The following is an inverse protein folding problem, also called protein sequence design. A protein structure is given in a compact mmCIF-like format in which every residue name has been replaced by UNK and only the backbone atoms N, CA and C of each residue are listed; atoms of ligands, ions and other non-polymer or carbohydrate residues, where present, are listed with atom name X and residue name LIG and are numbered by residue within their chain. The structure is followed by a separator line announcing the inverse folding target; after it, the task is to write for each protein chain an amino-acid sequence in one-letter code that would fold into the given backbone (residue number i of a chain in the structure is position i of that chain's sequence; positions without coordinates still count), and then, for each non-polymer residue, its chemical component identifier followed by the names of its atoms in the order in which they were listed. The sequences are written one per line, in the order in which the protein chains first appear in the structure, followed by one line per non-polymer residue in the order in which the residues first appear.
data_IF_359615069781
#
_entry.id   IF_359615069781
#
_cell.length_a   1.000
_cell.length_b   1.000
_cell.length_c   1.000
_cell.angle_alpha   90.00
_cell.angle_beta   90.00
_cell.angle_gamma   90.00
#
_symmetry.space_group_name_H-M   'P 1'
#
loop_
_entity.id
_entity.type
_entity.pdbx_description
1 polymer ?
#
# COMPACT_ATOMS: atom_id res chain seq x y z
N UNK A 1 35.76 -2.49 -2.56
CA UNK A 1 34.61 -2.38 -1.76
C UNK A 1 34.33 -3.13 -0.22
N UNK A 2 34.05 -2.24 0.46
CA UNK A 2 34.08 -2.01 2.08
C UNK A 2 32.95 -3.11 2.88
N UNK A 3 32.83 -4.03 3.41
CA UNK A 3 31.25 -4.43 3.39
C UNK A 3 31.59 -3.82 5.17
N UNK A 4 30.51 -3.05 5.64
CA UNK A 4 30.21 -2.58 6.62
C UNK A 4 28.82 -3.52 7.73
N UNK A 5 29.08 -3.34 8.99
CA UNK A 5 28.42 -4.24 10.09
C UNK A 5 28.34 -2.76 10.98
N UNK A 6 26.85 -2.62 10.37
CA UNK A 6 25.96 -1.45 11.25
C UNK A 6 24.88 -1.60 11.87
N UNK A 7 24.75 -1.38 13.42
CA UNK A 7 23.93 -1.62 14.19
C UNK A 7 22.66 -0.34 14.34
N UNK A 8 21.44 -0.75 13.69
CA UNK A 8 20.39 0.72 13.69
C UNK A 8 20.00 0.85 14.86
N UNK A 9 19.19 1.96 14.69
CA UNK A 9 18.33 2.53 15.88
C UNK A 9 17.63 1.58 16.74
N UNK A 10 17.39 0.59 15.67
CA UNK A 10 16.17 -0.53 16.18
C UNK A 10 17.15 -1.81 17.43
N UNK A 11 18.45 -1.47 17.15
CA UNK A 11 19.55 -2.36 17.61
C UNK A 11 19.35 -3.85 16.73
N UNK A 12 19.09 -3.70 15.27
CA UNK A 12 19.39 -4.59 14.60
C UNK A 12 20.47 -4.35 13.59
N UNK A 13 21.51 -5.58 13.85
CA UNK A 13 23.09 -5.07 12.62
C UNK A 13 22.74 -5.72 11.99
N UNK A 14 22.67 -5.11 10.28
CA UNK A 14 22.86 -5.52 8.71
C UNK A 14 24.26 -5.48 8.25
N UNK A 15 24.40 -5.74 7.31
CA UNK A 15 25.45 -5.80 6.45
C UNK A 15 25.30 -5.00 5.19
N UNK A 16 25.98 -3.93 5.16
CA UNK A 16 26.22 -3.09 3.75
C UNK A 16 27.58 -3.03 3.00
N UNK A 17 27.08 -3.31 1.72
CA UNK A 17 28.18 -2.91 0.87
C UNK A 17 28.23 -1.33 0.26
N UNK A 18 28.87 -0.98 1.19
CA UNK A 18 29.49 1.06 0.30
C UNK A 18 30.39 0.84 -0.20
N UNK A 19 29.64 1.13 -1.47
CA UNK A 19 30.52 1.46 -2.67
C UNK A 19 30.73 3.14 -2.96
N UNK A 20 31.89 3.48 -3.10
CA UNK A 20 31.92 5.25 -3.86
C UNK A 20 33.46 5.15 -3.02
N UNK A 21 33.92 6.47 -3.68
CA UNK A 21 34.84 7.17 -3.08
C UNK A 21 34.90 7.32 -1.04
N UNK A 22 35.89 7.20 -0.75
CA UNK A 22 35.96 7.48 0.92
C UNK A 22 36.89 9.32 1.01
N UNK A 23 37.13 9.67 0.09
CA UNK A 23 38.06 10.56 0.09
C UNK A 23 37.96 11.52 1.09
N UNK A 24 36.14 12.20 1.46
CA UNK A 24 35.99 13.27 2.29
C UNK A 24 35.25 12.25 3.32
N UNK A 25 35.24 10.75 3.54
CA UNK A 25 34.61 9.89 4.44
C UNK A 25 32.88 9.51 4.16
N UNK A 26 32.40 9.89 3.33
CA UNK A 26 31.37 9.93 2.55
C UNK A 26 31.49 8.41 3.08
N UNK A 27 31.81 7.39 2.79
CA UNK A 27 31.45 6.03 3.65
C UNK A 27 30.80 5.96 4.91
N UNK A 28 31.87 7.20 5.93
CA UNK A 28 31.49 6.84 7.02
C UNK A 28 30.46 7.68 7.49
N UNK A 29 30.02 8.89 6.69
CA UNK A 29 29.26 9.63 6.99
C UNK A 29 27.84 8.73 6.46
N UNK A 30 27.88 7.99 5.14
CA UNK A 30 26.87 7.35 4.88
C UNK A 30 26.48 5.96 5.98
N UNK A 31 27.59 5.41 6.74
CA UNK A 31 27.58 4.34 7.31
C UNK A 31 26.67 4.79 8.87
N UNK A 32 27.13 6.00 9.29
CA UNK A 32 26.15 6.88 10.28
C UNK A 32 24.61 6.80 10.05
N UNK A 33 24.87 7.13 8.39
CA UNK A 33 23.41 7.67 8.43
C UNK A 33 22.38 6.24 8.73
N UNK A 34 22.58 4.97 8.57
CA UNK A 34 22.23 3.70 8.03
C UNK A 34 21.98 3.56 9.75
N UNK A 35 22.95 4.25 10.55
CA UNK A 35 22.77 3.75 12.61
C UNK A 35 22.04 4.44 13.07
N UNK A 36 21.44 5.55 12.66
CA UNK A 36 20.51 6.55 12.79
C UNK A 36 18.92 6.64 12.55
N UNK A 37 18.95 5.29 11.97
CA UNK A 37 17.31 5.25 11.51
C UNK A 37 17.19 3.56 11.96
N UNK A 38 15.61 3.29 11.59
CA UNK A 38 15.56 1.70 11.64
C UNK A 38 16.08 0.99 10.51
N UNK A 39 16.48 -0.36 10.73
CA UNK A 39 16.28 -1.29 10.04
C UNK A 39 15.01 -1.04 8.59
N UNK A 40 15.68 -1.92 7.57
CA UNK A 40 14.38 -1.89 6.47
C UNK A 40 13.40 -2.82 7.04
N UNK A 41 13.82 -4.06 7.93
CA UNK A 41 12.56 -5.09 8.03
C UNK A 41 12.20 -3.88 9.22
N UNK A 42 12.58 -3.39 9.94
CA UNK A 42 11.23 -2.72 11.71
C UNK A 42 10.65 -1.77 10.75
N UNK A 43 11.10 -0.68 9.81
CA UNK A 43 10.36 0.10 9.25
C UNK A 43 9.28 -0.84 8.34
N UNK A 44 9.65 -1.84 7.61
CA UNK A 44 8.33 -2.87 6.95
C UNK A 44 7.43 -2.93 7.57
N UNK A 45 7.41 -3.92 8.76
CA UNK A 45 7.07 -4.18 9.89
C UNK A 45 5.98 -3.46 10.39
N UNK A 46 6.46 -2.38 10.94
CA UNK A 46 5.81 -1.19 11.05
C UNK A 46 4.75 -0.12 10.05
N UNK A 47 5.34 -0.23 8.79
CA UNK A 47 4.65 0.22 7.77
C UNK A 47 3.16 -0.83 7.54
N UNK A 48 3.36 -2.07 7.45
CA UNK A 48 2.34 -3.28 7.37
C UNK A 48 1.10 -3.24 8.86
N UNK A 49 1.60 -2.88 9.75
CA UNK A 49 0.95 -2.71 11.14
C UNK A 49 0.54 -1.52 11.19
N UNK A 50 0.17 0.03 10.17
CA UNK A 50 -0.17 1.18 9.93
C UNK A 50 -1.11 0.53 8.97
N UNK A 51 -1.20 -0.40 8.15
CA UNK A 51 -2.15 -0.61 7.10
C UNK A 51 -2.57 -1.43 7.03
N UNK A 52 -2.63 -2.41 8.44
CA UNK A 52 -3.43 -3.17 9.38
C UNK A 52 -4.54 -2.47 10.01
N UNK A 53 -4.12 -1.43 10.16
CA UNK A 53 -4.78 -1.00 11.43
C UNK A 53 -5.79 0.54 10.73
N UNK A 54 -5.64 0.96 9.50
CA UNK A 54 -5.86 1.73 8.97
C UNK A 54 -7.14 1.00 8.47
N UNK A 55 -6.63 -0.36 7.49
CA UNK A 55 -7.87 -1.08 7.26
C UNK A 55 -9.02 -1.79 8.12
N UNK A 56 -8.45 -1.94 9.29
CA UNK A 56 -9.68 -2.03 10.80
C UNK A 56 -10.34 -1.39 10.76
N UNK A 57 -9.71 0.40 10.75
CA UNK A 57 -10.47 1.52 10.84
C UNK A 57 -11.75 1.88 10.13
N UNK A 58 -11.30 0.64 9.04
CA UNK A 58 -12.37 1.30 7.74
C UNK A 58 -13.23 0.28 7.87
N UNK A 59 -12.95 -1.00 8.90
CA UNK A 59 -13.98 -1.33 9.07
C UNK A 59 -14.04 -2.79 8.24
N UNK A 60 -12.89 -3.18 7.26
CA UNK A 60 -12.61 -4.05 6.29
C UNK A 60 -11.85 -5.24 6.88
N UNK A 61 -12.89 -6.47 6.02
CA UNK A 61 -12.61 -8.13 7.03
C UNK A 61 -10.76 -8.44 7.45
N UNK A 62 -10.37 -9.49 7.57
CA UNK A 62 -9.64 -9.93 8.09
C UNK A 62 -8.99 -10.83 6.87
N UNK A 63 -7.99 -10.41 6.49
CA UNK A 63 -7.24 -10.78 5.31
C UNK A 63 -6.69 -12.55 5.93
N UNK A 64 -6.73 -13.79 4.73
CA UNK A 64 -6.90 -15.30 4.58
C UNK A 64 -5.92 -15.43 4.10
N UNK A 65 -4.42 -16.31 4.56
CA UNK A 65 -3.54 -15.99 4.40
C UNK A 65 -2.02 -16.85 5.01
N UNK A 66 -1.24 -16.99 5.17
CA UNK A 66 0.25 -16.79 5.87
C UNK A 66 0.51 -15.80 6.30
N UNK A 67 1.13 -15.36 7.18
CA UNK A 67 1.45 -14.13 8.12
C UNK A 67 2.37 -13.43 7.04
N UNK A 68 3.19 -13.78 6.31
CA UNK A 68 3.74 -12.85 5.75
C UNK A 68 3.02 -12.07 4.72
N UNK A 69 2.39 -13.23 3.71
CA UNK A 69 1.48 -12.87 2.86
C UNK A 69 0.57 -11.19 3.42
N UNK A 70 -0.71 -11.92 4.88
CA UNK A 70 -1.20 -11.08 5.20
C UNK A 70 -0.41 -9.62 5.50
N UNK A 71 0.64 -9.82 6.51
CA UNK A 71 1.22 -8.33 6.66
C UNK A 71 1.55 -7.49 5.06
N UNK A 72 1.98 -7.92 3.82
CA UNK A 72 2.15 -7.82 3.05
C UNK A 72 0.97 -6.92 2.14
N UNK A 73 0.17 -7.89 2.09
CA UNK A 73 -1.35 -7.58 1.23
C UNK A 73 -1.78 -6.68 2.16
N UNK A 74 -1.72 -6.55 3.36
CA UNK A 74 -2.60 -4.84 4.24
C UNK A 74 -1.90 -4.15 3.81
N UNK A 75 -0.80 -3.77 3.31
CA UNK A 75 -0.64 -2.45 2.84
C UNK A 75 -0.73 -2.32 1.32
N UNK A 76 -0.76 -3.29 0.56
CA UNK A 76 -1.80 -2.91 -0.62
C UNK A 76 -2.73 -2.82 -0.64
N UNK A 77 -3.45 -3.68 0.14
CA UNK A 77 -4.57 -3.04 -0.26
C UNK A 77 -5.26 -1.70 0.69
N UNK A 78 -4.36 -1.28 1.68
CA UNK A 78 -4.56 0.13 2.08
C UNK A 78 -4.47 1.13 0.96
N UNK A 79 -3.53 1.01 0.65
CA UNK A 79 -2.90 1.84 -0.91
C UNK A 79 -4.49 1.86 -1.98
N UNK A 80 -4.34 0.49 -2.12
CA UNK A 80 -5.85 0.26 -3.14
C UNK A 80 -7.50 0.72 -2.62
N UNK A 81 -7.45 0.22 -1.51
CA UNK A 81 -8.63 0.97 -0.93
C UNK A 81 -8.36 2.74 -0.49
N UNK A 82 -7.64 3.16 -0.56
CA UNK A 82 -7.61 4.88 -0.71
C UNK A 82 -7.67 5.27 -2.21
N UNK A 83 -7.02 4.77 -3.01
CA UNK A 83 -7.43 5.08 -4.26
C UNK A 83 -8.78 5.07 -4.81
N UNK A 84 -9.40 3.66 -4.63
CA UNK A 84 -10.68 3.48 -4.83
C UNK A 84 -11.95 4.23 -4.02
N UNK A 85 -11.44 4.93 -3.08
CA UNK A 85 -12.24 5.77 -2.13
C UNK A 85 -11.98 7.45 -2.44
N UNK A 86 -10.85 7.86 -3.01
CA UNK A 86 -10.67 8.77 -3.56
C UNK A 86 -11.53 9.03 -4.94
N UNK A 87 -11.24 7.80 -6.14
CA UNK A 87 -12.67 7.86 -6.86
C UNK A 87 -13.77 8.08 -6.91
N UNK A 88 -14.01 7.05 -5.99
CA UNK A 88 -15.37 7.35 -5.60
C UNK A 88 -16.09 8.17 -4.83
N UNK A 89 -15.37 9.30 -4.31
CA UNK A 89 -15.84 10.30 -3.84
C UNK A 89 -16.01 11.72 -4.50
N UNK A 90 -14.76 11.47 -5.88
CA UNK A 90 -15.22 12.43 -7.06
C UNK A 90 -16.29 12.01 -7.99
N UNK A 91 -16.95 11.15 -7.99
CA UNK A 91 -17.87 10.98 -8.63
C UNK A 91 -19.57 10.97 -8.35
N UNK A 92 -19.60 11.70 -7.25
CA UNK A 92 -20.84 11.65 -6.09
C UNK A 92 -20.68 13.65 -6.18
N UNK A 93 -21.33 14.25 -7.46
CA UNK A 93 -21.74 15.13 -7.92
C UNK A 93 -23.30 15.55 -7.15
N UNK A 94 -23.85 15.44 -6.24
CA UNK A 94 -25.24 15.83 -6.03
C UNK A 94 -26.41 16.56 -7.38
N UNK A 95 -25.84 17.43 -7.21
CA UNK A 95 -26.60 18.08 -8.44
C UNK A 95 -26.48 17.45 -10.06
N UNK A 96 -25.74 17.06 -10.20
CA UNK A 96 -25.59 16.68 -11.53
C UNK A 96 -26.09 15.33 -11.36
N UNK A 97 -26.71 14.49 -10.75
CA UNK A 97 -27.51 13.00 -10.38
C UNK A 97 -28.71 13.21 -10.66
N UNK A 98 -29.30 13.82 -10.26
CA UNK A 98 -30.71 14.73 -9.80
C UNK A 98 -31.44 14.46 -11.63
N UNK A 99 -31.69 13.47 -11.87
CA UNK A 99 -33.11 12.87 -13.34
C UNK A 99 -32.50 12.03 -14.21
N UNK A 100 -30.93 11.82 -14.09
CA UNK A 100 -30.32 11.19 -14.90
C UNK A 100 -30.19 9.54 -14.27
N UNK A 101 -31.42 8.66 -14.92
CA UNK A 101 -31.13 7.47 -14.07
C UNK A 101 -30.09 6.39 -14.82
N UNK A 102 -29.44 6.56 -15.88
CA UNK A 102 -28.35 6.04 -16.49
C UNK A 102 -26.98 6.31 -15.90
N UNK A 103 -26.92 7.79 -15.60
CA UNK A 103 -25.81 8.05 -14.26
C UNK A 103 -25.73 7.68 -13.25
N UNK A 104 -27.02 7.24 -12.72
CA UNK A 104 -27.25 6.99 -11.40
C UNK A 104 -27.42 5.01 -10.85
N UNK A 105 -27.33 4.39 -12.56
CA UNK A 105 -27.16 3.40 -12.42
C UNK A 105 -25.70 2.71 -12.80
N UNK A 106 -24.51 3.93 -13.49
CA UNK A 106 -23.41 3.75 -13.40
C UNK A 106 -23.11 3.79 -12.11
N UNK A 107 -22.85 4.72 -11.28
CA UNK A 107 -22.74 5.07 -10.38
C UNK A 107 -23.00 4.07 -9.59
N UNK A 108 -24.03 3.19 -9.18
CA UNK A 108 -24.25 2.27 -8.42
C UNK A 108 -23.70 0.98 -8.43
N UNK A 109 -23.42 0.53 -10.27
CA UNK A 109 -22.11 -0.38 -10.52
C UNK A 109 -20.45 0.05 -10.09
N UNK A 110 -20.43 0.98 -10.14
CA UNK A 110 -18.90 1.87 -9.51
C UNK A 110 -18.84 1.43 -7.95
N UNK A 111 -20.15 1.54 -7.32
CA UNK A 111 -20.35 1.44 -6.02
C UNK A 111 -20.11 -0.05 -5.65
N UNK A 112 -20.78 -0.59 -6.10
CA UNK A 112 -20.99 -2.26 -5.65
C UNK A 112 -20.01 -2.65 -6.26
N UNK A 113 -18.99 -2.44 -7.36
CA UNK A 113 -17.53 -3.09 -7.98
C UNK A 113 -15.94 -2.60 -6.42
N UNK A 114 -16.24 -1.55 -6.19
CA UNK A 114 -15.72 -1.04 -4.99
C UNK A 114 -15.35 -1.83 -3.99
N UNK A 115 -17.08 -2.05 -3.16
CA UNK A 115 -17.48 -2.18 -2.13
C UNK A 115 -17.17 -4.16 -2.16
N UNK A 116 -17.26 -4.55 -3.19
CA UNK A 116 -17.09 -6.27 -3.59
C UNK A 116 -15.47 -6.47 -3.55
N UNK A 117 -15.25 -5.40 -4.12
CA UNK A 117 -13.69 -5.53 -3.89
C UNK A 117 -13.00 -5.56 -2.63
N UNK A 118 -13.18 -4.70 -1.80
CA UNK A 118 -13.34 -4.20 -0.20
C UNK A 118 -13.07 -5.59 0.33
N UNK A 119 -14.08 -6.65 0.12
CA UNK A 119 -14.96 -7.35 0.65
C UNK A 119 -13.87 -8.84 0.48
N UNK A 120 -12.71 -8.93 -0.27
CA UNK A 120 -11.70 -9.70 -0.87
C UNK A 120 -11.01 -10.30 0.59
N UNK A 121 -11.10 -11.40 1.16
CA UNK A 121 -10.14 -11.78 2.41
C UNK A 121 -9.12 -12.30 1.71
N UNK A 122 -9.02 -12.74 0.73
CA UNK A 122 -7.59 -13.23 0.29
C UNK A 122 -6.48 -12.40 0.48
N UNK A 123 -5.47 -12.56 1.13
CA UNK A 123 -3.89 -12.23 1.09
C UNK A 123 -3.42 -12.28 -0.40
N UNK A 124 -3.24 -13.37 -0.79
CA UNK A 124 -2.62 -13.61 -2.34
C UNK A 124 -3.55 -12.75 -3.46
N UNK A 125 -4.86 -12.74 -3.56
CA UNK A 125 -5.74 -12.26 -4.41
C UNK A 125 -4.99 -10.65 -4.68
N UNK A 126 -4.93 -9.86 -3.38
CA UNK A 126 -4.31 -8.70 -3.30
C UNK A 126 -2.88 -8.25 -3.75
N UNK A 127 -1.94 -9.15 -3.19
CA UNK A 127 -0.56 -9.74 -3.87
C UNK A 127 -0.51 -10.00 -5.19
N UNK A 128 -1.04 -10.52 -6.06
CA UNK A 128 -1.03 -10.87 -7.60
C UNK A 128 -1.84 -9.52 -8.62
N UNK A 129 -2.56 -8.75 -7.42
CA UNK A 129 -3.17 -7.44 -8.62
C UNK A 129 -2.43 -6.24 -7.39
N UNK A 130 -1.23 -6.53 -7.03
CA UNK A 130 -0.57 -4.88 -6.64
C UNK A 130 -0.20 -4.28 -7.71
N UNK A 131 -0.28 -4.41 -9.02
CA UNK A 131 0.60 -3.68 -10.03
C UNK A 131 -0.77 -3.10 -11.17
N UNK A 132 -2.20 -3.31 -10.07
CA UNK A 132 -3.38 -2.79 -11.18
C UNK A 132 -3.51 -1.56 -11.21
N UNK A 133 -2.94 -0.90 -9.97
CA UNK A 133 -3.66 0.29 -9.86
C UNK A 133 -5.26 0.69 -9.85
N UNK A 134 -5.70 0.54 -8.32
CA UNK A 134 -6.87 0.78 -8.26
C UNK A 134 -7.98 2.00 -8.44
N UNK A 135 -7.73 2.46 -9.27
CA UNK A 135 -8.15 3.87 -9.79
C UNK A 135 -9.14 4.24 -10.86
N UNK A 136 -9.72 5.25 -11.56
CA UNK A 136 -10.27 5.54 -12.32
C UNK A 136 -10.18 4.33 -13.63
N UNK A 137 -9.06 4.15 -14.24
CA UNK A 137 -8.78 3.62 -15.24
C UNK A 137 -8.96 2.01 -15.30
N UNK A 138 -8.87 1.73 -14.05
CA UNK A 138 -9.33 -0.24 -13.10
C UNK A 138 -10.07 -0.12 -13.33
N UNK A 139 -11.22 0.42 -12.67
CA UNK A 139 -12.77 0.58 -12.56
C UNK A 139 -13.26 1.02 -13.77
N UNK A 140 -13.29 1.50 -14.41
CA UNK A 140 -13.45 1.88 -16.21
C UNK A 140 -13.48 0.33 -16.62
N UNK A 141 -12.26 -0.17 -16.76
CA UNK A 141 -11.90 -1.30 -17.44
C UNK A 141 -12.70 -2.63 -16.73
N UNK A 142 -12.75 -2.84 -15.61
CA UNK A 142 -13.72 -3.76 -15.04
C UNK A 142 -15.18 -3.41 -15.42
N UNK A 143 -15.42 -2.58 -15.84
CA UNK A 143 -16.87 -2.46 -15.83
C UNK A 143 -17.93 -2.18 -17.78
N UNK A 144 -16.48 -2.03 -18.41
CA UNK A 144 -16.52 -1.96 -19.69
C UNK A 144 -17.17 -0.26 -20.02
N UNK A 145 -16.82 0.56 -18.91
CA UNK A 145 -17.67 1.92 -18.98
C UNK A 145 -16.36 3.11 -19.73
#
# INVERSE_FOLDING_TARGET
MSKYHITHSCGHSRTYNICGTDVHGERGRKAKWYASQPCPDCRRAEENAAAAQSNREKGLPQLEGSPKQIAWAETIRCAAVQAMDAFGSQLVDPAQIAGDSQRLATLSRIHALIAETKAITSAAWWIDHQADGFGQSWVCRKLDI
#
